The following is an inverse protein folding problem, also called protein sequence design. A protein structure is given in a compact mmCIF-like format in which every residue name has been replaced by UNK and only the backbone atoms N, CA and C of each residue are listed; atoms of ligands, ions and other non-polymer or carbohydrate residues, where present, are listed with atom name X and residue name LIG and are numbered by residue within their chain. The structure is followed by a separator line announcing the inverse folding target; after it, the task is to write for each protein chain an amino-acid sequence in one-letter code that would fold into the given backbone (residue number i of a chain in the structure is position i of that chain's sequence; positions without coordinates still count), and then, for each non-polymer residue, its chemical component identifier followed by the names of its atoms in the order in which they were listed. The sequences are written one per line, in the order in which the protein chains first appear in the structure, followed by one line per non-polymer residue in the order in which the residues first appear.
data_IF_648549372546
#
_entry.id   IF_648549372546
#
_cell.length_a   1.000
_cell.length_b   1.000
_cell.length_c   1.000
_cell.angle_alpha   90.00
_cell.angle_beta   90.00
_cell.angle_gamma   90.00
#
_symmetry.space_group_name_H-M   'P 1'
#
loop_
_entity.id
_entity.type
_entity.pdbx_description
1 polymer ?
2 non-polymer ?
3 non-polymer ?
4 water ?
#
# COMPACT_ATOMS: atom_id res chain seq x y z
N UNK A 6 -7.06 -1.07 23.04
CA UNK A 6 -5.70 -1.62 23.28
C UNK A 6 -5.34 -2.64 22.18
N UNK A 7 -4.89 -3.82 22.58
CA UNK A 7 -4.53 -4.85 21.61
C UNK A 7 -5.49 -6.03 21.69
N UNK A 8 -5.72 -6.69 20.56
CA UNK A 8 -6.61 -7.86 20.49
C UNK A 8 -5.89 -8.98 19.75
N UNK A 9 -5.29 -9.94 20.48
CA UNK A 9 -4.58 -11.03 19.81
C UNK A 9 -5.51 -11.97 19.04
N UNK A 10 -4.94 -12.65 18.05
CA UNK A 10 -5.71 -13.61 17.27
C UNK A 10 -4.81 -14.79 16.96
N UNK A 11 -5.40 -15.98 16.83
CA UNK A 11 -4.64 -17.18 16.55
C UNK A 11 -5.20 -17.87 15.32
N UNK A 12 -4.30 -18.28 14.42
CA UNK A 12 -4.69 -19.01 13.20
C UNK A 12 -4.35 -20.48 13.39
N UNK A 13 -5.27 -21.35 13.01
CA UNK A 13 -5.09 -22.79 13.18
C UNK A 13 -5.07 -23.53 11.85
N UNK A 14 -4.38 -24.66 11.80
CA UNK A 14 -4.23 -25.41 10.56
C UNK A 14 -5.55 -25.70 9.86
N UNK A 15 -5.58 -25.40 8.57
CA UNK A 15 -6.78 -25.57 7.74
C UNK A 15 -6.75 -26.83 6.89
N UNK A 16 -7.92 -27.43 6.72
CA UNK A 16 -8.00 -28.64 5.89
C UNK A 16 -8.25 -28.30 4.43
N UNK A 17 -8.27 -27.01 4.09
CA UNK A 17 -8.48 -26.63 2.71
C UNK A 17 -9.29 -25.34 2.55
N UNK A 18 -8.83 -24.44 1.69
CA UNK A 18 -9.54 -23.19 1.45
C UNK A 18 -10.20 -23.29 0.09
N UNK A 19 -11.45 -22.88 0.00
CA UNK A 19 -12.17 -23.02 -1.25
C UNK A 19 -13.27 -22.00 -1.41
N UNK A 20 -13.38 -21.45 -2.62
CA UNK A 20 -14.42 -20.48 -2.89
C UNK A 20 -14.01 -19.44 -3.90
N UNK A 21 -14.90 -18.47 -4.10
CA UNK A 21 -14.70 -17.36 -5.03
C UNK A 21 -15.11 -16.11 -4.26
N UNK A 22 -14.20 -15.14 -4.20
CA UNK A 22 -14.45 -13.92 -3.46
C UNK A 22 -14.01 -12.68 -4.22
N UNK A 23 -14.69 -11.57 -3.95
CA UNK A 23 -14.29 -10.30 -4.55
C UNK A 23 -13.40 -9.65 -3.51
N UNK A 24 -12.22 -9.20 -3.91
CA UNK A 24 -11.30 -8.58 -2.97
C UNK A 24 -11.64 -7.10 -2.79
N UNK A 25 -11.38 -6.53 -1.60
CA UNK A 25 -11.69 -5.11 -1.40
C UNK A 25 -10.88 -4.21 -2.35
N UNK A 26 -11.35 -2.97 -2.51
CA UNK A 26 -10.70 -2.00 -3.38
C UNK A 26 -9.25 -1.67 -3.09
N UNK A 27 -8.56 -1.22 -4.14
CA UNK A 27 -7.16 -0.86 -4.02
C UNK A 27 -6.98 0.38 -3.15
N UNK A 28 -6.13 0.26 -2.15
CA UNK A 28 -5.85 1.35 -1.22
C UNK A 28 -5.20 2.57 -1.90
N UNK A 29 -4.17 2.36 -2.70
CA UNK A 29 -3.52 3.49 -3.39
C UNK A 29 -4.48 4.32 -4.24
N UNK A 30 -5.27 3.63 -5.05
CA UNK A 30 -6.22 4.31 -5.90
C UNK A 30 -7.34 4.93 -5.09
N UNK A 31 -7.73 4.28 -3.99
CA UNK A 31 -8.80 4.81 -3.17
C UNK A 31 -8.39 6.12 -2.51
N UNK A 32 -7.16 6.17 -1.99
CA UNK A 32 -6.66 7.41 -1.39
C UNK A 32 -6.74 8.52 -2.44
N UNK A 33 -6.22 8.24 -3.64
CA UNK A 33 -6.21 9.25 -4.69
C UNK A 33 -7.60 9.64 -5.19
N UNK A 34 -8.55 8.71 -5.10
CA UNK A 34 -9.92 9.02 -5.55
C UNK A 34 -10.52 10.11 -4.65
N UNK A 35 -10.28 10.00 -3.34
CA UNK A 35 -10.76 11.02 -2.42
C UNK A 35 -9.97 12.32 -2.63
N UNK A 36 -8.65 12.23 -2.80
CA UNK A 36 -7.88 13.45 -3.00
C UNK A 36 -8.21 14.21 -4.28
N UNK A 37 -8.19 13.50 -5.40
CA UNK A 37 -8.45 14.15 -6.67
C UNK A 37 -9.91 14.53 -6.80
N UNK A 38 -10.80 13.66 -6.33
CA UNK A 38 -12.22 14.01 -6.37
C UNK A 38 -12.46 15.26 -5.52
N UNK A 39 -11.78 15.38 -4.38
CA UNK A 39 -11.98 16.54 -3.52
C UNK A 39 -11.39 17.83 -4.06
N UNK A 40 -10.36 17.70 -4.87
CA UNK A 40 -9.70 18.88 -5.45
C UNK A 40 -10.30 19.34 -6.78
N UNK A 41 -10.81 18.40 -7.56
CA UNK A 41 -11.30 18.73 -8.88
C UNK A 41 -12.57 19.58 -8.92
N UNK A 42 -12.83 20.14 -10.10
CA UNK A 42 -14.02 20.97 -10.29
C UNK A 42 -15.20 20.06 -10.50
N UNK A 43 -16.30 20.35 -9.81
CA UNK A 43 -17.48 19.53 -10.00
C UNK A 43 -17.50 18.23 -9.23
N UNK A 44 -18.36 17.32 -9.70
CA UNK A 44 -18.59 16.04 -9.07
C UNK A 44 -17.75 14.87 -9.52
N UNK A 45 -17.34 14.06 -8.55
CA UNK A 45 -16.60 12.83 -8.82
C UNK A 45 -17.44 11.70 -8.18
N UNK A 46 -17.59 10.58 -8.90
CA UNK A 46 -18.36 9.43 -8.41
C UNK A 46 -17.44 8.23 -8.36
N UNK A 47 -17.38 7.59 -7.20
CA UNK A 47 -16.46 6.45 -7.01
C UNK A 47 -17.15 5.15 -6.61
N UNK A 48 -16.89 4.09 -7.38
CA UNK A 48 -17.43 2.77 -7.03
C UNK A 48 -16.26 1.86 -6.70
N UNK A 49 -16.46 0.95 -5.74
CA UNK A 49 -15.42 0.02 -5.33
C UNK A 49 -14.42 0.55 -4.34
N UNK A 50 -14.69 1.72 -3.74
CA UNK A 50 -13.73 2.31 -2.80
C UNK A 50 -13.41 1.41 -1.61
N UNK A 51 -12.12 1.37 -1.24
CA UNK A 51 -11.71 0.63 -0.05
C UNK A 51 -12.14 1.48 1.16
N UNK A 52 -12.93 0.91 2.06
CA UNK A 52 -13.39 1.67 3.21
C UNK A 52 -12.62 1.33 4.49
N UNK A 53 -11.32 1.12 4.35
CA UNK A 53 -10.47 0.85 5.50
C UNK A 53 -10.11 2.18 6.17
N UNK A 54 -9.61 2.12 7.40
CA UNK A 54 -9.29 3.32 8.18
C UNK A 54 -8.36 4.31 7.51
N UNK A 55 -7.32 3.82 6.83
CA UNK A 55 -6.39 4.71 6.15
C UNK A 55 -7.09 5.62 5.15
N UNK A 56 -7.96 5.03 4.32
CA UNK A 56 -8.67 5.78 3.30
C UNK A 56 -9.70 6.71 3.92
N UNK A 57 -10.39 6.26 4.97
CA UNK A 57 -11.35 7.14 5.62
C UNK A 57 -10.63 8.38 6.18
N UNK A 58 -9.40 8.23 6.68
CA UNK A 58 -8.69 9.41 7.19
C UNK A 58 -8.36 10.41 6.10
N UNK A 59 -8.04 9.93 4.91
CA UNK A 59 -7.77 10.86 3.82
C UNK A 59 -9.06 11.61 3.48
N UNK A 60 -10.16 10.89 3.50
CA UNK A 60 -11.46 11.50 3.22
C UNK A 60 -11.77 12.63 4.19
N UNK A 61 -11.55 12.39 5.48
CA UNK A 61 -11.79 13.42 6.49
C UNK A 61 -10.86 14.63 6.31
N UNK A 62 -9.63 14.39 5.87
CA UNK A 62 -8.71 15.50 5.65
C UNK A 62 -9.21 16.37 4.49
N UNK A 63 -9.74 15.73 3.44
CA UNK A 63 -10.26 16.49 2.31
C UNK A 63 -11.50 17.29 2.69
N UNK A 64 -12.34 16.71 3.53
CA UNK A 64 -13.54 17.42 4.00
C UNK A 64 -13.12 18.63 4.80
N UNK A 65 -12.07 18.47 5.61
CA UNK A 65 -11.55 19.55 6.42
C UNK A 65 -11.07 20.73 5.58
N UNK A 66 -10.76 20.46 4.31
CA UNK A 66 -10.30 21.52 3.42
C UNK A 66 -11.34 21.98 2.40
N UNK A 67 -12.61 21.62 2.62
CA UNK A 67 -13.64 22.13 1.75
C UNK A 67 -14.40 21.19 0.84
N UNK A 68 -13.90 19.98 0.66
CA UNK A 68 -14.58 19.02 -0.19
C UNK A 68 -15.81 18.46 0.53
N UNK A 69 -16.86 18.14 -0.22
CA UNK A 69 -18.03 17.54 0.38
C UNK A 69 -18.02 16.08 -0.08
N UNK A 70 -18.03 15.16 0.88
CA UNK A 70 -18.01 13.72 0.57
C UNK A 70 -19.22 13.05 1.19
N UNK A 71 -19.83 12.13 0.45
CA UNK A 71 -21.01 11.42 0.96
C UNK A 71 -21.09 10.07 0.26
N UNK A 72 -21.79 9.13 0.89
CA UNK A 72 -21.94 7.81 0.28
C UNK A 72 -23.42 7.59 -0.03
N UNK A 73 -23.72 7.37 -1.31
CA UNK A 73 -25.11 7.18 -1.75
C UNK A 73 -25.15 5.78 -2.33
N UNK A 74 -25.87 4.87 -1.66
CA UNK A 74 -25.90 3.50 -2.13
C UNK A 74 -24.46 2.98 -2.00
N UNK A 75 -23.92 2.42 -3.08
CA UNK A 75 -22.54 1.91 -3.04
C UNK A 75 -21.56 2.84 -3.70
N UNK A 76 -21.98 4.08 -3.95
CA UNK A 76 -21.12 5.06 -4.62
C UNK A 76 -20.73 6.24 -3.73
N UNK A 77 -19.45 6.57 -3.71
CA UNK A 77 -19.04 7.74 -2.96
C UNK A 77 -19.08 8.91 -3.97
N UNK A 78 -19.77 9.98 -3.60
CA UNK A 78 -19.90 11.14 -4.46
C UNK A 78 -19.19 12.29 -3.78
N UNK A 79 -18.34 12.96 -4.55
CA UNK A 79 -17.55 14.05 -4.02
C UNK A 79 -17.77 15.34 -4.79
N UNK A 80 -17.98 16.44 -4.05
CA UNK A 80 -18.12 17.73 -4.69
C UNK A 80 -16.78 18.41 -4.42
N UNK A 81 -15.98 18.56 -5.46
CA UNK A 81 -14.65 19.13 -5.32
C UNK A 81 -14.61 20.64 -5.23
N UNK A 82 -13.49 21.18 -4.80
CA UNK A 82 -13.33 22.62 -4.67
C UNK A 82 -12.70 23.29 -5.90
N UNK A 83 -12.16 22.49 -6.81
CA UNK A 83 -11.51 23.04 -8.00
C UNK A 83 -10.03 23.27 -7.67
N UNK A 84 -9.15 23.04 -8.64
CA UNK A 84 -7.73 23.23 -8.39
C UNK A 84 -7.46 24.64 -7.89
N UNK A 85 -6.70 24.74 -6.80
CA UNK A 85 -6.39 26.02 -6.20
C UNK A 85 -7.44 26.44 -5.18
N UNK A 86 -8.45 25.59 -5.01
CA UNK A 86 -9.56 25.92 -4.12
C UNK A 86 -9.57 25.39 -2.70
N UNK A 87 -8.53 24.68 -2.30
CA UNK A 87 -8.49 24.15 -0.95
C UNK A 87 -8.52 25.27 0.09
N UNK A 88 -9.28 25.02 1.16
CA UNK A 88 -9.40 25.97 2.26
C UNK A 88 -8.54 25.55 3.44
N UNK A 89 -8.08 26.53 4.22
CA UNK A 89 -7.24 26.23 5.37
C UNK A 89 -7.97 25.40 6.42
N UNK A 90 -7.38 24.28 6.84
CA UNK A 90 -8.01 23.43 7.84
C UNK A 90 -8.01 24.10 9.22
N UNK A 91 -9.09 23.92 9.97
CA UNK A 91 -9.25 24.50 11.31
C UNK A 91 -8.37 23.84 12.35
N UNK A 92 -8.19 22.54 12.19
CA UNK A 92 -7.43 21.77 13.15
C UNK A 92 -6.44 20.89 12.40
N UNK A 93 -5.55 20.19 13.14
CA UNK A 93 -4.57 19.30 12.51
C UNK A 93 -5.26 18.22 11.67
N UNK A 94 -4.59 17.81 10.60
CA UNK A 94 -5.10 16.76 9.73
C UNK A 94 -4.54 15.47 10.33
N UNK A 95 -5.43 14.61 10.81
CA UNK A 95 -5.02 13.36 11.46
C UNK A 95 -5.05 12.22 10.46
N UNK A 96 -3.87 11.74 10.08
CA UNK A 96 -3.79 10.66 9.12
C UNK A 96 -3.72 9.26 9.74
N UNK A 97 -3.83 9.20 11.06
CA UNK A 97 -3.80 7.91 11.73
C UNK A 97 -2.59 7.07 11.39
N UNK A 98 -2.80 5.95 10.71
CA UNK A 98 -1.70 5.05 10.36
C UNK A 98 -1.18 5.24 8.92
N UNK A 99 -1.81 6.15 8.17
CA UNK A 99 -1.53 6.27 6.73
C UNK A 99 -0.54 7.27 6.18
N UNK A 100 0.65 6.78 5.83
CA UNK A 100 1.62 7.68 5.25
C UNK A 100 1.23 8.09 3.83
N UNK A 101 0.49 7.23 3.11
CA UNK A 101 0.09 7.62 1.75
C UNK A 101 -0.72 8.92 1.80
N UNK A 102 -1.73 8.95 2.67
CA UNK A 102 -2.52 10.16 2.79
C UNK A 102 -1.71 11.32 3.33
N UNK A 103 -0.91 11.07 4.36
CA UNK A 103 -0.08 12.13 4.95
C UNK A 103 0.91 12.73 3.96
N UNK A 104 1.75 11.88 3.38
CA UNK A 104 2.75 12.40 2.46
C UNK A 104 2.21 13.07 1.20
N UNK A 105 1.20 12.47 0.58
CA UNK A 105 0.64 13.11 -0.61
C UNK A 105 -0.04 14.42 -0.23
N UNK A 106 -0.73 14.44 0.91
CA UNK A 106 -1.42 15.67 1.28
C UNK A 106 -0.43 16.78 1.66
N UNK A 107 0.74 16.42 2.17
CA UNK A 107 1.74 17.45 2.48
C UNK A 107 2.10 18.18 1.20
N UNK A 108 2.29 17.43 0.11
CA UNK A 108 2.60 18.08 -1.15
C UNK A 108 1.40 18.87 -1.66
N UNK A 109 0.22 18.28 -1.54
CA UNK A 109 -0.98 18.94 -2.05
C UNK A 109 -1.25 20.30 -1.41
N UNK A 110 -1.25 20.35 -0.09
CA UNK A 110 -1.60 21.61 0.56
C UNK A 110 -0.45 22.43 1.09
N UNK A 111 0.72 21.82 1.18
CA UNK A 111 1.87 22.55 1.67
C UNK A 111 2.22 23.77 0.82
N UNK A 112 1.85 23.75 -0.44
CA UNK A 112 2.14 24.87 -1.34
C UNK A 112 1.09 25.98 -1.29
N UNK A 113 0.07 25.81 -0.46
CA UNK A 113 -0.96 26.82 -0.30
C UNK A 113 -0.48 27.81 0.77
N UNK A 114 -0.89 29.07 0.59
CA UNK A 114 -0.50 30.16 1.49
C UNK A 114 -1.32 30.23 2.78
N UNK A 115 -1.34 29.10 3.49
CA UNK A 115 -1.97 29.01 4.81
C UNK A 115 -1.27 27.91 5.59
N UNK A 116 -1.51 27.85 6.90
CA UNK A 116 -0.87 26.82 7.71
C UNK A 116 -1.63 25.50 7.68
N UNK A 117 -0.87 24.41 7.67
CA UNK A 117 -1.49 23.10 7.75
C UNK A 117 -0.63 22.23 8.70
N UNK A 118 -1.31 21.50 9.59
CA UNK A 118 -0.61 20.64 10.54
C UNK A 118 -0.97 19.18 10.31
N UNK A 119 0.06 18.34 10.39
CA UNK A 119 -0.09 16.91 10.15
C UNK A 119 0.26 16.08 11.38
N UNK A 120 -0.63 15.18 11.78
CA UNK A 120 -0.38 14.30 12.91
C UNK A 120 -0.79 12.89 12.57
N UNK A 121 -0.36 11.94 13.41
CA UNK A 121 -0.71 10.55 13.16
C UNK A 121 -0.54 9.72 14.41
N UNK A 122 -0.67 8.42 14.24
CA UNK A 122 -0.58 7.50 15.37
C UNK A 122 0.87 7.19 15.76
N UNK A 123 1.06 6.32 16.74
CA UNK A 123 2.41 6.04 17.22
C UNK A 123 3.31 5.50 16.12
N UNK A 124 2.74 4.74 15.20
CA UNK A 124 3.50 4.17 14.09
C UNK A 124 3.89 5.23 13.03
N UNK A 125 2.91 6.01 12.59
CA UNK A 125 3.18 7.01 11.57
C UNK A 125 4.14 8.09 12.05
N UNK A 126 4.05 8.41 13.34
CA UNK A 126 4.87 9.45 13.94
C UNK A 126 6.35 9.11 13.99
N UNK A 127 6.68 7.84 13.81
CA UNK A 127 8.10 7.46 13.82
C UNK A 127 8.67 7.38 12.39
N UNK A 128 7.80 7.48 11.38
CA UNK A 128 8.28 7.33 10.00
C UNK A 128 8.89 8.58 9.37
N UNK A 129 9.85 8.40 8.46
CA UNK A 129 10.51 9.55 7.81
C UNK A 129 9.68 10.40 6.87
N UNK A 130 9.68 11.72 7.11
CA UNK A 130 8.96 12.63 6.22
C UNK A 130 9.92 13.51 5.45
N UNK A 131 11.22 13.42 5.76
CA UNK A 131 12.18 14.27 5.07
C UNK A 131 12.17 14.08 3.57
N UNK A 132 11.88 12.86 3.15
CA UNK A 132 11.87 12.53 1.74
C UNK A 132 10.85 13.37 0.96
N UNK A 133 9.79 13.87 1.63
CA UNK A 133 8.87 14.76 0.94
C UNK A 133 9.07 16.20 1.41
N UNK A 134 9.47 16.39 2.66
CA UNK A 134 9.67 17.75 3.14
C UNK A 134 10.83 18.47 2.44
N UNK A 135 11.86 17.73 2.02
CA UNK A 135 12.97 18.41 1.35
C UNK A 135 12.57 19.01 0.01
N UNK A 136 11.90 18.24 -0.85
CA UNK A 136 11.50 18.87 -2.11
C UNK A 136 10.55 20.04 -1.85
N UNK A 137 9.69 19.92 -0.84
CA UNK A 137 8.77 21.02 -0.55
C UNK A 137 9.55 22.28 -0.10
N UNK A 138 10.65 22.11 0.64
CA UNK A 138 11.46 23.27 1.05
C UNK A 138 12.02 23.92 -0.22
N UNK A 139 12.41 23.09 -1.20
CA UNK A 139 12.93 23.61 -2.45
C UNK A 139 11.87 24.45 -3.18
N UNK A 140 10.61 24.04 -3.05
CA UNK A 140 9.51 24.75 -3.69
C UNK A 140 9.08 25.99 -2.90
N UNK A 141 9.73 26.23 -1.75
CA UNK A 141 9.41 27.41 -0.97
C UNK A 141 8.52 27.25 0.25
N UNK A 142 8.21 26.01 0.60
CA UNK A 142 7.35 25.74 1.75
C UNK A 142 8.17 25.86 3.03
N UNK A 143 7.57 26.47 4.05
CA UNK A 143 8.23 26.60 5.35
C UNK A 143 7.81 25.40 6.19
N UNK A 144 8.80 24.71 6.74
CA UNK A 144 8.55 23.49 7.48
C UNK A 144 8.94 23.53 8.95
N UNK A 145 8.00 23.13 9.80
CA UNK A 145 8.25 22.99 11.23
C UNK A 145 7.98 21.52 11.55
N UNK A 146 9.04 20.78 11.86
CA UNK A 146 8.90 19.34 12.15
C UNK A 146 9.62 18.93 13.42
N UNK A 147 9.33 17.72 13.89
CA UNK A 147 10.05 17.21 15.05
C UNK A 147 11.41 16.70 14.56
N UNK A 148 12.38 16.60 15.47
CA UNK A 148 13.73 16.15 15.09
C UNK A 148 13.71 14.93 14.18
N UNK A 149 14.52 14.98 13.13
CA UNK A 149 14.58 13.88 12.17
C UNK A 149 13.50 13.99 11.09
N UNK A 150 12.84 15.14 11.05
CA UNK A 150 11.74 15.41 10.11
C UNK A 150 10.63 14.37 10.30
N UNK A 151 10.13 14.31 11.53
CA UNK A 151 9.04 13.42 11.90
C UNK A 151 7.85 14.26 12.30
N UNK A 152 6.66 13.65 12.29
CA UNK A 152 5.43 14.32 12.73
C UNK A 152 5.55 14.57 14.24
N UNK A 153 4.81 15.57 14.78
CA UNK A 153 3.92 16.47 14.04
C UNK A 153 4.70 17.41 13.15
N UNK A 154 4.06 17.79 12.04
CA UNK A 154 4.67 18.71 11.09
C UNK A 154 3.68 19.81 10.76
N UNK A 155 4.17 21.06 10.73
CA UNK A 155 3.32 22.19 10.32
C UNK A 155 3.96 22.81 9.09
N UNK A 156 3.17 22.97 8.04
CA UNK A 156 3.67 23.58 6.82
C UNK A 156 2.99 24.92 6.59
N UNK A 157 3.70 25.82 5.92
CA UNK A 157 3.16 27.12 5.54
C UNK A 157 3.72 27.41 4.15
N UNK A 158 2.84 27.41 3.16
CA UNK A 158 3.26 27.65 1.80
C UNK A 158 3.57 29.10 1.50
N UNK A 159 4.34 29.37 0.44
CA UNK A 159 4.70 30.73 0.01
C UNK A 159 3.56 31.32 -0.79
N UNK A 160 3.57 32.64 -1.00
CA UNK A 160 2.53 33.26 -1.78
C UNK A 160 2.59 32.66 -3.19
N UNK A 161 3.80 32.44 -3.68
CA UNK A 161 4.01 31.86 -5.00
C UNK A 161 5.06 30.76 -4.93
N UNK A 162 4.63 29.49 -5.03
CA UNK A 162 5.57 28.36 -4.96
C UNK A 162 6.48 28.33 -6.18
N UNK A 163 7.65 27.70 -6.05
CA UNK A 163 8.63 27.58 -7.11
C UNK A 163 8.59 26.16 -7.69
N UNK A 164 8.41 26.01 -9.02
CA UNK A 164 8.38 24.65 -9.60
C UNK A 164 9.80 24.11 -9.64
N UNK A 165 9.94 22.80 -9.43
CA UNK A 165 11.27 22.21 -9.44
C UNK A 165 11.31 20.99 -10.35
N UNK A 166 12.52 20.50 -10.60
CA UNK A 166 12.75 19.28 -11.34
C UNK A 166 13.41 18.45 -10.25
N UNK A 167 12.74 17.40 -9.83
CA UNK A 167 13.20 16.57 -8.73
C UNK A 167 13.47 15.13 -9.10
N UNK A 168 14.71 14.68 -8.89
CA UNK A 168 15.04 13.29 -9.17
C UNK A 168 14.83 12.54 -7.85
N UNK A 169 13.86 11.61 -7.83
CA UNK A 169 13.54 10.85 -6.60
C UNK A 169 14.68 9.90 -6.29
N UNK A 170 15.27 10.01 -5.09
CA UNK A 170 16.40 9.16 -4.71
C UNK A 170 16.19 7.70 -4.32
N UNK A 171 14.97 7.33 -3.94
CA UNK A 171 14.64 5.95 -3.63
C UNK A 171 13.41 5.64 -4.46
N UNK A 172 13.07 4.37 -4.57
CA UNK A 172 11.93 3.97 -5.40
C UNK A 172 10.60 4.19 -4.69
N UNK A 173 10.26 5.45 -4.48
CA UNK A 173 9.05 5.84 -3.76
C UNK A 173 7.98 6.48 -4.64
N UNK A 174 6.82 5.84 -4.75
CA UNK A 174 5.73 6.40 -5.52
C UNK A 174 5.14 7.56 -4.70
N UNK A 175 5.26 7.49 -3.38
CA UNK A 175 4.72 8.58 -2.56
C UNK A 175 5.49 9.89 -2.74
N UNK A 176 6.81 9.83 -2.83
CA UNK A 176 7.60 11.04 -3.04
C UNK A 176 7.29 11.61 -4.43
N UNK A 177 7.29 10.74 -5.44
CA UNK A 177 6.95 11.17 -6.77
C UNK A 177 5.58 11.86 -6.73
N UNK A 178 4.63 11.25 -6.04
CA UNK A 178 3.27 11.77 -5.99
C UNK A 178 3.17 13.09 -5.24
N UNK A 179 3.87 13.21 -4.12
CA UNK A 179 3.84 14.46 -3.35
C UNK A 179 4.34 15.64 -4.18
N UNK A 180 5.42 15.44 -4.92
CA UNK A 180 5.95 16.52 -5.75
C UNK A 180 4.96 16.87 -6.87
N UNK A 181 4.43 15.86 -7.54
CA UNK A 181 3.43 16.16 -8.57
C UNK A 181 2.20 16.90 -7.99
N UNK A 182 1.69 16.48 -6.82
CA UNK A 182 0.52 17.17 -6.24
C UNK A 182 0.85 18.62 -5.85
N UNK A 183 2.07 18.86 -5.36
CA UNK A 183 2.50 20.23 -5.03
C UNK A 183 2.48 21.05 -6.33
N UNK A 184 2.89 20.42 -7.42
CA UNK A 184 2.93 21.08 -8.70
C UNK A 184 1.58 21.57 -9.19
N UNK A 185 0.50 20.94 -8.74
CA UNK A 185 -0.84 21.36 -9.14
C UNK A 185 -1.15 22.82 -8.79
N UNK A 186 -0.58 23.33 -7.69
CA UNK A 186 -0.86 24.71 -7.33
C UNK A 186 0.36 25.61 -7.50
N UNK A 187 1.26 25.18 -8.35
CA UNK A 187 2.51 25.90 -8.58
C UNK A 187 2.55 26.35 -10.05
N UNK A 188 2.83 27.64 -10.28
CA UNK A 188 2.88 28.10 -11.67
C UNK A 188 4.14 27.60 -12.35
N UNK A 189 4.02 27.17 -13.59
CA UNK A 189 5.18 26.67 -14.32
C UNK A 189 5.13 25.16 -14.45
N UNK A 190 6.23 24.56 -14.87
CA UNK A 190 6.30 23.12 -15.06
C UNK A 190 7.09 22.40 -13.97
N UNK A 191 6.42 21.47 -13.31
CA UNK A 191 7.05 20.63 -12.29
C UNK A 191 7.45 19.35 -12.97
N UNK A 192 8.67 18.90 -12.72
CA UNK A 192 9.15 17.68 -13.33
C UNK A 192 9.68 16.71 -12.27
N UNK A 193 9.27 15.45 -12.38
CA UNK A 193 9.76 14.43 -11.48
C UNK A 193 10.48 13.41 -12.35
N UNK A 194 11.71 13.10 -11.97
CA UNK A 194 12.49 12.10 -12.69
C UNK A 194 12.57 10.88 -11.77
N UNK A 195 12.07 9.76 -12.26
CA UNK A 195 12.04 8.51 -11.52
C UNK A 195 12.98 7.54 -12.23
N UNK A 196 14.14 7.24 -11.63
CA UNK A 196 15.07 6.32 -12.28
C UNK A 196 14.61 4.88 -12.32
N UNK A 197 13.74 4.52 -11.38
CA UNK A 197 13.20 3.17 -11.26
C UNK A 197 11.68 3.33 -11.17
N UNK A 198 10.93 2.68 -12.05
CA UNK A 198 9.48 2.87 -12.05
C UNK A 198 8.80 2.42 -10.77
N UNK A 199 7.82 3.21 -10.33
CA UNK A 199 7.04 2.87 -9.15
C UNK A 199 5.57 2.97 -9.55
N UNK A 200 4.66 2.49 -8.69
CA UNK A 200 3.25 2.52 -9.07
C UNK A 200 2.88 3.90 -9.60
N UNK A 201 2.10 3.89 -10.68
CA UNK A 201 1.80 5.11 -11.42
C UNK A 201 0.38 5.60 -11.38
N UNK A 202 -0.30 5.34 -10.26
CA UNK A 202 -1.68 5.78 -10.11
C UNK A 202 -1.83 7.29 -10.17
N UNK A 203 -0.86 8.04 -9.64
CA UNK A 203 -0.97 9.49 -9.69
C UNK A 203 -0.94 9.97 -11.14
N UNK A 204 0.02 9.50 -11.92
CA UNK A 204 0.13 9.91 -13.32
C UNK A 204 -1.11 9.57 -14.13
N UNK A 205 -1.56 8.33 -14.02
CA UNK A 205 -2.73 7.87 -14.77
C UNK A 205 -3.99 8.60 -14.36
N UNK A 206 -4.23 8.71 -13.06
CA UNK A 206 -5.43 9.38 -12.59
C UNK A 206 -5.43 10.89 -12.88
N UNK A 207 -4.30 11.58 -12.67
CA UNK A 207 -4.29 12.99 -12.99
C UNK A 207 -4.57 13.20 -14.47
N UNK A 208 -4.04 12.34 -15.34
CA UNK A 208 -4.32 12.50 -16.76
C UNK A 208 -5.82 12.34 -16.99
N UNK A 209 -6.41 11.36 -16.29
CA UNK A 209 -7.85 11.12 -16.41
C UNK A 209 -8.68 12.28 -15.93
N UNK A 210 -8.15 13.06 -14.98
CA UNK A 210 -8.88 14.23 -14.46
C UNK A 210 -8.62 15.48 -15.32
N UNK A 211 -7.86 15.30 -16.40
CA UNK A 211 -7.60 16.42 -17.30
C UNK A 211 -6.29 17.18 -17.17
N UNK A 212 -5.41 16.76 -16.26
CA UNK A 212 -4.15 17.46 -16.08
C UNK A 212 -3.25 17.36 -17.28
N UNK A 213 -2.52 18.43 -17.60
CA UNK A 213 -1.55 18.40 -18.70
C UNK A 213 -0.30 17.77 -18.07
N UNK A 214 -0.32 16.44 -18.00
CA UNK A 214 0.78 15.66 -17.42
C UNK A 214 1.24 14.66 -18.46
N UNK A 215 2.54 14.62 -18.69
CA UNK A 215 3.07 13.68 -19.68
C UNK A 215 4.13 12.80 -19.02
N UNK A 216 4.30 11.60 -19.56
CA UNK A 216 5.31 10.66 -19.06
C UNK A 216 6.13 10.24 -20.27
N UNK A 217 7.44 10.41 -20.16
CA UNK A 217 8.34 9.99 -21.25
C UNK A 217 9.33 9.02 -20.63
N UNK A 218 9.50 7.87 -21.27
CA UNK A 218 10.43 6.88 -20.73
C UNK A 218 11.60 6.69 -21.68
N UNK A 219 12.81 6.85 -21.17
CA UNK A 219 14.02 6.68 -21.97
C UNK A 219 14.21 5.16 -22.19
N UNK A 220 14.96 4.79 -23.22
CA UNK A 220 15.21 3.37 -23.50
C UNK A 220 15.87 2.73 -22.30
N UNK A 221 16.54 3.53 -21.46
CA UNK A 221 17.19 2.97 -20.27
C UNK A 221 16.22 2.85 -19.09
N UNK A 222 14.95 3.16 -19.33
CA UNK A 222 13.94 3.02 -18.30
C UNK A 222 13.62 4.22 -17.42
N UNK A 223 14.49 5.21 -17.41
CA UNK A 223 14.26 6.40 -16.59
C UNK A 223 13.01 7.13 -17.09
N UNK A 224 12.15 7.51 -16.15
CA UNK A 224 10.90 8.20 -16.46
C UNK A 224 10.97 9.68 -16.13
N UNK A 225 10.55 10.51 -17.09
CA UNK A 225 10.52 11.97 -16.92
C UNK A 225 9.04 12.33 -16.98
N UNK A 226 8.53 12.80 -15.85
CA UNK A 226 7.10 13.13 -15.72
C UNK A 226 6.98 14.63 -15.56
N UNK A 227 6.27 15.25 -16.50
CA UNK A 227 6.09 16.71 -16.52
C UNK A 227 4.65 17.07 -16.25
N UNK A 228 4.47 18.07 -15.39
CA UNK A 228 3.13 18.55 -15.04
C UNK A 228 3.04 20.07 -15.14
N UNK A 229 2.05 20.57 -15.87
CA UNK A 229 1.86 22.01 -15.97
C UNK A 229 0.95 22.40 -14.80
N UNK A 230 1.44 23.30 -13.98
CA UNK A 230 0.69 23.71 -12.80
C UNK A 230 -0.48 24.63 -13.02
N UNK A 231 -1.34 24.65 -12.01
CA UNK A 231 -2.53 25.51 -11.98
C UNK A 231 -3.49 25.33 -13.13
N UNK A 232 -3.59 24.10 -13.63
CA UNK A 232 -4.53 23.80 -14.70
C UNK A 232 -5.82 23.26 -14.14
N UNK A 233 -6.88 23.29 -14.94
CA UNK A 233 -8.15 22.79 -14.45
C UNK A 233 -8.17 21.28 -14.30
N UNK A 234 -8.88 20.81 -13.27
CA UNK A 234 -9.09 19.38 -13.04
C UNK A 234 -10.60 19.22 -13.07
N UNK A 235 -11.07 18.18 -13.75
CA UNK A 235 -12.50 17.92 -13.91
C UNK A 235 -12.91 16.65 -13.21
N UNK A 236 -13.98 16.72 -12.39
CA UNK A 236 -14.45 15.55 -11.68
C UNK A 236 -14.71 14.39 -12.62
N UNK A 237 -14.49 13.18 -12.13
CA UNK A 237 -14.62 11.97 -12.95
C UNK A 237 -15.36 10.82 -12.31
N UNK A 238 -15.74 9.86 -13.15
CA UNK A 238 -16.37 8.64 -12.67
C UNK A 238 -15.19 7.70 -12.51
N UNK A 239 -15.03 7.15 -11.31
CA UNK A 239 -13.91 6.26 -11.00
C UNK A 239 -14.43 4.90 -10.58
N UNK A 240 -13.85 3.83 -11.14
CA UNK A 240 -14.19 2.46 -10.76
C UNK A 240 -12.89 1.89 -10.23
N UNK A 241 -12.85 1.69 -8.91
CA UNK A 241 -11.67 1.19 -8.23
C UNK A 241 -11.51 -0.32 -8.36
N UNK A 242 -10.35 -0.78 -8.86
CA UNK A 242 -10.10 -2.21 -9.03
C UNK A 242 -9.71 -2.83 -7.67
N UNK A 243 -9.73 -4.17 -7.60
CA UNK A 243 -9.39 -4.88 -6.38
C UNK A 243 -7.93 -4.73 -6.01
N UNK A 244 -7.68 -4.60 -4.73
CA UNK A 244 -6.30 -4.39 -4.23
C UNK A 244 -5.41 -5.63 -4.41
N UNK A 245 -4.31 -5.49 -5.18
CA UNK A 245 -3.41 -6.64 -5.39
C UNK A 245 -2.60 -7.00 -4.14
N UNK A 246 -2.39 -6.04 -3.24
CA UNK A 246 -1.68 -6.35 -1.99
C UNK A 246 -2.59 -7.13 -1.05
N UNK A 247 -3.87 -6.78 -1.01
CA UNK A 247 -4.81 -7.48 -0.15
C UNK A 247 -5.03 -8.91 -0.70
N UNK A 248 -5.07 -8.99 -2.02
CA UNK A 248 -5.25 -10.25 -2.74
C UNK A 248 -4.19 -11.26 -2.33
N UNK A 249 -2.99 -10.77 -2.08
CA UNK A 249 -1.87 -11.62 -1.70
C UNK A 249 -2.15 -12.58 -0.53
N UNK A 250 -2.95 -12.14 0.44
CA UNK A 250 -3.22 -12.99 1.60
C UNK A 250 -4.04 -14.24 1.26
N UNK A 251 -5.23 -14.10 0.63
CA UNK A 251 -5.93 -15.35 0.32
C UNK A 251 -5.22 -16.14 -0.79
N UNK A 252 -4.53 -15.41 -1.67
CA UNK A 252 -3.80 -16.05 -2.76
C UNK A 252 -2.68 -16.93 -2.20
N UNK A 253 -1.86 -16.38 -1.31
CA UNK A 253 -0.78 -17.20 -0.76
C UNK A 253 -1.34 -18.32 0.14
N UNK A 254 -2.40 -18.03 0.88
CA UNK A 254 -2.98 -19.05 1.73
C UNK A 254 -3.44 -20.25 0.88
N UNK A 255 -4.05 -19.96 -0.27
CA UNK A 255 -4.54 -21.03 -1.16
C UNK A 255 -3.38 -21.85 -1.75
N UNK A 256 -2.25 -21.21 -2.02
CA UNK A 256 -1.11 -21.94 -2.55
C UNK A 256 -0.57 -22.91 -1.48
N UNK A 257 -0.52 -22.42 -0.24
CA UNK A 257 0.06 -23.20 0.86
C UNK A 257 -0.80 -24.26 1.55
N UNK A 258 -2.09 -24.00 1.70
CA UNK A 258 -2.98 -24.94 2.36
C UNK A 258 -3.39 -26.04 1.38
N UNK A 259 -3.03 -27.30 1.68
CA UNK A 259 -3.37 -28.44 0.80
C UNK A 259 -4.87 -28.51 0.59
N UNK A 260 -5.27 -28.96 -0.60
CA UNK A 260 -6.69 -29.08 -0.92
C UNK A 260 -7.44 -27.78 -1.17
N UNK A 261 -6.72 -26.76 -1.62
CA UNK A 261 -7.32 -25.44 -1.84
C UNK A 261 -7.52 -25.05 -3.32
N UNK A 262 -8.60 -24.30 -3.55
CA UNK A 262 -8.96 -23.80 -4.88
C UNK A 262 -9.76 -22.53 -4.61
N UNK A 263 -9.08 -21.40 -4.74
CA UNK A 263 -9.67 -20.09 -4.49
C UNK A 263 -9.56 -19.14 -5.69
N UNK A 264 -10.67 -18.51 -6.02
CA UNK A 264 -10.69 -17.54 -7.10
C UNK A 264 -10.95 -16.16 -6.53
N UNK A 265 -10.08 -15.21 -6.86
CA UNK A 265 -10.22 -13.83 -6.40
C UNK A 265 -10.62 -12.99 -7.62
N UNK A 266 -11.73 -12.28 -7.48
CA UNK A 266 -12.26 -11.49 -8.59
C UNK A 266 -11.85 -10.03 -8.65
N UNK A 267 -11.73 -9.55 -9.89
CA UNK A 267 -11.46 -8.15 -10.19
C UNK A 267 -10.21 -7.62 -9.55
N UNK A 268 -9.09 -8.30 -9.79
CA UNK A 268 -7.83 -7.87 -9.20
C UNK A 268 -7.02 -6.96 -10.11
N UNK A 269 -6.52 -5.86 -9.54
CA UNK A 269 -5.67 -4.93 -10.31
C UNK A 269 -4.41 -5.68 -10.78
N UNK A 270 -4.09 -5.56 -12.07
CA UNK A 270 -2.94 -6.24 -12.64
C UNK A 270 -1.88 -5.30 -13.25
N UNK A 271 -1.89 -4.03 -12.85
CA UNK A 271 -0.89 -3.04 -13.29
C UNK A 271 0.45 -3.72 -12.92
N UNK A 272 1.41 -3.81 -13.86
CA UNK A 272 2.66 -4.47 -13.50
C UNK A 272 3.52 -3.86 -12.40
N UNK A 273 3.22 -2.64 -12.01
CA UNK A 273 3.99 -2.03 -10.92
C UNK A 273 3.47 -2.59 -9.59
N UNK A 274 2.46 -3.46 -9.69
CA UNK A 274 1.85 -4.03 -8.49
C UNK A 274 1.89 -5.56 -8.44
N UNK A 275 2.42 -6.19 -9.49
CA UNK A 275 2.38 -7.65 -9.56
C UNK A 275 3.67 -8.45 -9.36
N UNK A 276 4.68 -7.87 -8.73
CA UNK A 276 5.93 -8.61 -8.50
C UNK A 276 5.77 -9.91 -7.71
N UNK A 277 4.86 -9.92 -6.73
CA UNK A 277 4.66 -11.15 -5.96
C UNK A 277 4.12 -12.29 -6.83
N UNK A 278 3.13 -12.01 -7.66
CA UNK A 278 2.59 -13.06 -8.53
C UNK A 278 3.68 -13.68 -9.40
N UNK A 279 4.50 -12.82 -10.01
CA UNK A 279 5.59 -13.28 -10.86
C UNK A 279 6.55 -14.14 -10.05
N UNK A 280 6.90 -13.67 -8.86
CA UNK A 280 7.82 -14.41 -7.99
C UNK A 280 7.25 -15.78 -7.59
N UNK A 281 5.97 -15.82 -7.20
CA UNK A 281 5.36 -17.09 -6.80
C UNK A 281 5.29 -18.04 -7.99
N UNK A 282 5.02 -17.52 -9.18
CA UNK A 282 4.97 -18.39 -10.37
C UNK A 282 6.36 -19.00 -10.58
N UNK A 283 7.41 -18.20 -10.39
CA UNK A 283 8.78 -18.72 -10.53
C UNK A 283 9.07 -19.83 -9.52
N UNK A 284 8.40 -19.75 -8.36
CA UNK A 284 8.53 -20.74 -7.28
C UNK A 284 7.71 -21.99 -7.54
N UNK A 285 6.89 -21.94 -8.58
CA UNK A 285 6.07 -23.10 -8.95
C UNK A 285 4.60 -23.00 -8.62
N UNK A 286 4.15 -21.80 -8.30
CA UNK A 286 2.74 -21.57 -7.94
C UNK A 286 1.78 -21.76 -9.11
N UNK A 287 0.61 -22.29 -8.80
CA UNK A 287 -0.43 -22.53 -9.80
C UNK A 287 -1.41 -21.35 -9.65
N UNK A 288 -1.18 -20.31 -10.42
CA UNK A 288 -2.01 -19.11 -10.41
C UNK A 288 -2.45 -18.89 -11.85
N UNK A 289 -3.75 -18.96 -12.10
CA UNK A 289 -4.24 -18.78 -13.45
C UNK A 289 -4.87 -17.39 -13.58
N UNK A 290 -4.43 -16.65 -14.60
CA UNK A 290 -4.92 -15.29 -14.89
C UNK A 290 -6.08 -15.46 -15.85
N UNK A 291 -7.27 -15.11 -15.37
CA UNK A 291 -8.50 -15.29 -16.13
C UNK A 291 -9.15 -13.98 -16.59
N UNK A 292 -9.52 -13.95 -17.86
CA UNK A 292 -10.21 -12.81 -18.46
C UNK A 292 -9.54 -11.45 -18.24
N UNK A 293 -8.25 -11.33 -18.60
CA UNK A 293 -7.58 -10.04 -18.41
C UNK A 293 -8.37 -9.01 -19.23
N UNK A 294 -8.65 -7.86 -18.63
CA UNK A 294 -9.49 -6.88 -19.30
C UNK A 294 -9.19 -5.47 -18.81
N UNK A 295 -9.87 -4.49 -19.41
CA UNK A 295 -9.70 -3.10 -19.03
C UNK A 295 -10.97 -2.70 -18.29
N UNK A 296 -10.80 -2.10 -17.12
CA UNK A 296 -11.95 -1.68 -16.32
C UNK A 296 -11.54 -0.44 -15.55
N UNK A 297 -12.36 0.60 -15.65
CA UNK A 297 -12.04 1.83 -14.95
C UNK A 297 -10.69 2.38 -15.37
N UNK A 298 -10.26 2.06 -16.58
CA UNK A 298 -8.97 2.57 -17.06
C UNK A 298 -7.77 1.77 -16.59
N UNK A 299 -7.99 0.68 -15.87
CA UNK A 299 -6.89 -0.14 -15.39
C UNK A 299 -6.98 -1.58 -15.85
N UNK A 300 -5.85 -2.26 -15.82
CA UNK A 300 -5.79 -3.66 -16.18
C UNK A 300 -6.28 -4.49 -14.99
N UNK A 301 -7.24 -5.36 -15.22
CA UNK A 301 -7.72 -6.24 -14.15
C UNK A 301 -7.90 -7.65 -14.68
N UNK A 302 -7.97 -8.59 -13.75
CA UNK A 302 -8.20 -10.00 -14.10
C UNK A 302 -8.72 -10.73 -12.87
N UNK A 303 -9.24 -11.93 -13.09
CA UNK A 303 -9.67 -12.76 -11.97
C UNK A 303 -8.51 -13.76 -11.82
N UNK A 304 -8.22 -14.18 -10.60
CA UNK A 304 -7.10 -15.11 -10.37
C UNK A 304 -7.59 -16.38 -9.70
N UNK A 305 -7.33 -17.52 -10.34
CA UNK A 305 -7.71 -18.81 -9.75
C UNK A 305 -6.42 -19.39 -9.20
N UNK A 306 -6.43 -19.69 -7.91
CA UNK A 306 -5.25 -20.16 -7.21
C UNK A 306 -5.46 -21.53 -6.61
N UNK A 307 -4.55 -22.45 -6.90
CA UNK A 307 -4.64 -23.80 -6.35
C UNK A 307 -3.37 -24.23 -5.60
N UNK A 308 -3.55 -25.10 -4.61
CA UNK A 308 -2.47 -25.60 -3.78
C UNK A 308 -1.29 -25.98 -4.65
N UNK A 309 -0.10 -25.55 -4.24
CA UNK A 309 1.09 -25.81 -5.01
C UNK A 309 2.29 -26.16 -4.14
N UNK A 310 3.25 -26.87 -4.71
CA UNK A 310 4.46 -27.19 -3.97
C UNK A 310 5.41 -26.08 -4.45
N UNK A 311 6.08 -25.40 -3.52
CA UNK A 311 6.95 -24.31 -3.93
C UNK A 311 8.44 -24.61 -3.69
N UNK A 312 9.29 -23.96 -4.48
CA UNK A 312 10.75 -24.08 -4.33
C UNK A 312 11.30 -22.66 -4.19
N UNK A 313 12.26 -22.51 -3.29
CA UNK A 313 12.84 -21.19 -3.06
C UNK A 313 13.52 -20.62 -4.30
N UNK A 314 13.47 -19.31 -4.44
CA UNK A 314 14.12 -18.64 -5.56
C UNK A 314 14.88 -17.41 -5.08
N UNK A 315 15.73 -16.88 -5.94
CA UNK A 315 16.48 -15.65 -5.65
C UNK A 315 15.66 -14.53 -6.30
N UNK A 316 15.27 -13.56 -5.51
CA UNK A 316 14.48 -12.40 -5.95
C UNK A 316 15.38 -11.14 -6.05
N UNK A 317 15.66 -10.71 -7.29
CA UNK A 317 16.50 -9.54 -7.63
C UNK A 317 16.05 -8.19 -7.04
N UNK A 318 17.01 -7.34 -6.69
CA UNK A 318 16.70 -6.07 -6.11
C UNK A 318 15.78 -5.21 -6.98
N UNK A 319 15.89 -5.32 -8.30
CA UNK A 319 15.07 -4.47 -9.15
C UNK A 319 13.58 -4.84 -9.28
N UNK A 320 13.18 -6.00 -8.76
CA UNK A 320 11.77 -6.34 -8.78
C UNK A 320 11.12 -5.78 -7.51
N UNK A 321 11.95 -5.41 -6.54
CA UNK A 321 11.43 -4.95 -5.26
C UNK A 321 10.33 -3.90 -5.25
N UNK A 322 10.50 -2.81 -6.02
CA UNK A 322 9.45 -1.78 -6.03
C UNK A 322 8.06 -2.28 -6.45
N UNK A 323 8.02 -3.24 -7.35
CA UNK A 323 6.75 -3.79 -7.83
C UNK A 323 6.09 -4.75 -6.86
N UNK A 324 6.71 -4.99 -5.70
CA UNK A 324 6.15 -5.90 -4.72
C UNK A 324 6.60 -5.55 -3.31
N UNK A 325 6.98 -4.29 -3.10
CA UNK A 325 7.52 -3.89 -1.80
C UNK A 325 6.65 -4.24 -0.59
N UNK A 326 5.35 -4.10 -0.73
CA UNK A 326 4.48 -4.42 0.40
C UNK A 326 4.15 -5.90 0.54
N UNK A 327 4.59 -6.71 -0.42
CA UNK A 327 4.34 -8.15 -0.37
C UNK A 327 5.51 -8.96 0.19
N UNK A 328 6.58 -8.30 0.63
CA UNK A 328 7.66 -9.11 1.20
C UNK A 328 7.24 -9.90 2.45
N UNK A 329 6.40 -9.33 3.32
CA UNK A 329 6.02 -10.14 4.49
C UNK A 329 5.34 -11.45 4.10
N UNK A 330 4.35 -11.39 3.20
CA UNK A 330 3.65 -12.60 2.83
C UNK A 330 4.52 -13.53 1.98
N UNK A 331 5.44 -12.97 1.21
CA UNK A 331 6.37 -13.79 0.42
C UNK A 331 7.28 -14.57 1.39
N UNK A 332 7.71 -13.91 2.46
CA UNK A 332 8.58 -14.56 3.45
C UNK A 332 7.86 -15.74 4.10
N UNK A 333 6.55 -15.59 4.31
CA UNK A 333 5.78 -16.69 4.88
C UNK A 333 5.66 -17.83 3.84
N UNK A 334 5.45 -17.48 2.57
CA UNK A 334 5.39 -18.54 1.55
C UNK A 334 6.74 -19.25 1.50
N UNK A 335 7.82 -18.48 1.60
CA UNK A 335 9.17 -19.09 1.55
C UNK A 335 9.41 -20.07 2.71
N UNK A 336 8.71 -19.86 3.83
CA UNK A 336 8.89 -20.73 4.98
C UNK A 336 8.42 -22.15 4.70
N UNK A 337 7.64 -22.32 3.63
CA UNK A 337 7.14 -23.64 3.25
C UNK A 337 7.65 -24.10 1.89
N UNK A 338 8.64 -23.41 1.35
CA UNK A 338 9.20 -23.77 0.05
C UNK A 338 10.45 -24.62 0.25
N UNK A 339 10.76 -25.44 -0.76
CA UNK A 339 11.94 -26.28 -0.70
C UNK A 339 13.18 -25.44 -0.98
N UNK A 340 14.11 -25.41 -0.03
CA UNK A 340 15.31 -24.62 -0.25
C UNK A 340 15.23 -23.20 0.26
N UNK A 341 16.19 -22.39 -0.18
CA UNK A 341 16.31 -21.00 0.24
C UNK A 341 15.73 -19.99 -0.72
N UNK A 342 15.03 -19.00 -0.16
CA UNK A 342 14.50 -17.90 -0.95
C UNK A 342 15.36 -16.73 -0.50
N UNK A 343 15.98 -16.04 -1.46
CA UNK A 343 16.88 -14.93 -1.12
C UNK A 343 16.34 -13.62 -1.67
N UNK A 344 16.18 -12.64 -0.78
CA UNK A 344 15.61 -11.35 -1.17
C UNK A 344 16.51 -10.19 -0.74
N UNK A 345 16.98 -9.37 -1.69
CA UNK A 345 17.82 -8.22 -1.32
C UNK A 345 17.11 -6.92 -1.74
N UNK A 346 17.78 -5.79 -1.54
CA UNK A 346 17.21 -4.48 -1.90
C UNK A 346 16.01 -4.14 -1.03
N UNK A 347 16.08 -4.54 0.24
CA UNK A 347 14.96 -4.34 1.16
C UNK A 347 15.04 -3.16 2.15
N UNK A 348 15.98 -2.24 1.94
CA UNK A 348 16.10 -1.11 2.85
C UNK A 348 14.78 -0.38 3.13
N UNK A 349 13.92 -0.27 2.13
CA UNK A 349 12.65 0.43 2.33
C UNK A 349 11.72 -0.24 3.34
N UNK A 350 11.88 -1.53 3.55
CA UNK A 350 11.04 -2.22 4.51
C UNK A 350 11.23 -1.69 5.92
N UNK A 351 12.42 -1.13 6.20
CA UNK A 351 12.69 -0.68 7.57
C UNK A 351 11.98 0.59 7.98
N UNK A 352 11.38 1.28 7.00
CA UNK A 352 10.69 2.52 7.29
C UNK A 352 9.17 2.49 7.06
N UNK A 353 8.59 1.29 7.02
CA UNK A 353 7.15 1.15 6.83
C UNK A 353 6.39 1.24 8.16
N UNK A 354 5.13 0.80 8.18
CA UNK A 354 4.35 0.87 9.42
C UNK A 354 5.15 0.33 10.59
N UNK A 355 5.93 -0.70 10.32
CA UNK A 355 6.85 -1.27 11.30
C UNK A 355 8.14 -1.42 10.52
N UNK A 356 9.25 -1.71 11.22
CA UNK A 356 10.47 -2.04 10.47
C UNK A 356 10.08 -3.48 10.07
N UNK A 357 9.65 -3.64 8.83
CA UNK A 357 9.16 -4.95 8.37
C UNK A 357 10.18 -6.06 8.26
N UNK A 358 11.43 -5.68 8.00
CA UNK A 358 12.48 -6.67 7.88
C UNK A 358 12.71 -7.29 9.27
N UNK A 359 12.79 -6.45 10.29
CA UNK A 359 12.97 -6.93 11.66
C UNK A 359 11.73 -7.69 12.15
N UNK A 360 10.54 -7.15 11.88
CA UNK A 360 9.31 -7.80 12.33
C UNK A 360 9.07 -9.15 11.69
N UNK A 361 9.35 -9.25 10.39
CA UNK A 361 9.19 -10.52 9.69
C UNK A 361 10.23 -11.53 10.19
N UNK A 362 11.49 -11.12 10.29
CA UNK A 362 12.51 -12.03 10.76
C UNK A 362 12.18 -12.54 12.17
N UNK A 363 11.81 -11.63 13.07
CA UNK A 363 11.50 -12.05 14.43
C UNK A 363 10.28 -12.96 14.49
N UNK A 364 9.27 -12.66 13.68
CA UNK A 364 8.06 -13.48 13.69
C UNK A 364 8.34 -14.87 13.12
N UNK A 365 9.18 -14.95 12.09
CA UNK A 365 9.53 -16.24 11.51
C UNK A 365 10.31 -17.07 12.53
N UNK A 366 11.30 -16.47 13.19
CA UNK A 366 12.06 -17.22 14.19
C UNK A 366 11.18 -17.72 15.35
N UNK A 367 10.27 -16.88 15.82
CA UNK A 367 9.38 -17.24 16.91
C UNK A 367 8.56 -18.47 16.50
N UNK A 368 8.34 -18.60 15.20
CA UNK A 368 7.56 -19.73 14.68
C UNK A 368 8.37 -20.84 14.04
N UNK A 369 9.61 -20.97 14.54
CA UNK A 369 10.55 -22.02 14.15
C UNK A 369 11.19 -22.01 12.79
N UNK A 370 11.15 -20.88 12.11
CA UNK A 370 11.70 -20.81 10.76
C UNK A 370 13.17 -20.43 10.77
N UNK A 371 13.94 -21.11 9.91
CA UNK A 371 15.37 -20.84 9.73
C UNK A 371 15.49 -19.67 8.75
N UNK A 372 15.95 -18.51 9.24
CA UNK A 372 16.12 -17.38 8.33
C UNK A 372 17.31 -16.53 8.79
N UNK A 373 17.83 -15.73 7.87
CA UNK A 373 18.94 -14.83 8.17
C UNK A 373 18.55 -13.41 7.74
N UNK A 374 18.49 -12.50 8.72
CA UNK A 374 18.16 -11.11 8.48
C UNK A 374 19.46 -10.35 8.25
N UNK A 375 19.54 -9.63 7.13
CA UNK A 375 20.70 -8.81 6.82
C UNK A 375 20.26 -7.35 6.94
N UNK A 376 21.18 -6.40 6.78
CA UNK A 376 20.79 -4.99 6.89
C UNK A 376 19.75 -4.65 5.82
N UNK A 377 19.88 -5.21 4.63
CA UNK A 377 18.93 -4.92 3.56
C UNK A 377 18.50 -6.18 2.79
N UNK A 378 18.43 -7.31 3.50
CA UNK A 378 18.08 -8.55 2.85
C UNK A 378 17.54 -9.57 3.83
N UNK A 379 16.92 -10.61 3.28
CA UNK A 379 16.39 -11.68 4.10
C UNK A 379 16.57 -12.99 3.33
N UNK A 380 17.03 -14.04 4.03
CA UNK A 380 17.15 -15.37 3.45
C UNK A 380 16.23 -16.24 4.30
N UNK A 381 15.37 -17.01 3.66
CA UNK A 381 14.45 -17.90 4.37
C UNK A 381 14.61 -19.31 3.82
N UNK A 382 14.79 -20.29 4.71
CA UNK A 382 14.88 -21.68 4.27
C UNK A 382 13.59 -22.35 4.72
N UNK A 383 12.91 -23.04 3.80
CA UNK A 383 11.63 -23.61 4.17
C UNK A 383 11.55 -25.04 4.63
N UNK A 384 10.37 -25.37 5.13
CA UNK A 384 10.03 -26.71 5.61
C UNK A 384 8.70 -27.01 4.90
N UNK A 385 8.76 -27.60 3.69
CA UNK A 385 7.53 -27.90 2.96
C UNK A 385 6.39 -28.58 3.71
N UNK A 386 6.68 -29.52 4.62
CA UNK A 386 5.56 -30.16 5.30
C UNK A 386 5.03 -29.38 6.50
N UNK A 387 5.65 -28.24 6.77
CA UNK A 387 5.21 -27.40 7.89
C UNK A 387 5.48 -27.96 9.28
N UNK A 388 6.12 -29.12 9.35
CA UNK A 388 6.40 -29.72 10.65
C UNK A 388 7.37 -28.89 11.49
N UNK A 389 7.04 -28.74 12.78
CA UNK A 389 7.90 -27.97 13.66
C UNK A 389 7.73 -26.46 13.50
N UNK A 390 6.88 -26.02 12.58
CA UNK A 390 6.65 -24.59 12.39
C UNK A 390 5.44 -24.14 13.20
N UNK A 391 5.39 -22.83 13.47
CA UNK A 391 4.33 -22.27 14.27
C UNK A 391 4.84 -22.22 15.71
N UNK A 392 3.95 -21.98 16.66
CA UNK A 392 4.40 -21.90 18.02
C UNK A 392 3.42 -22.62 18.95
N UNK A 393 3.82 -23.82 19.39
CA UNK A 393 2.96 -24.61 20.25
C UNK A 393 2.63 -23.95 21.58
N UNK A 394 3.55 -23.13 22.10
CA UNK A 394 3.31 -22.49 23.39
C UNK A 394 2.33 -21.32 23.30
N UNK A 395 1.96 -20.93 22.08
CA UNK A 395 1.02 -19.84 21.91
C UNK A 395 1.64 -18.47 22.02
N UNK A 396 2.97 -18.41 21.95
CA UNK A 396 3.64 -17.12 22.02
C UNK A 396 3.18 -16.29 20.83
N UNK A 397 2.96 -15.00 21.07
CA UNK A 397 2.49 -14.07 20.05
C UNK A 397 3.54 -13.29 19.25
N UNK A 398 3.32 -13.23 17.93
CA UNK A 398 4.19 -12.47 17.05
C UNK A 398 3.96 -10.98 17.34
N UNK A 399 5.04 -10.22 17.47
CA UNK A 399 4.88 -8.79 17.70
C UNK A 399 4.55 -8.15 16.34
N UNK A 400 3.37 -7.54 16.23
CA UNK A 400 2.95 -6.89 15.00
C UNK A 400 3.43 -5.45 14.82
N UNK A 401 3.83 -4.80 15.90
CA UNK A 401 4.32 -3.44 15.82
C UNK A 401 3.38 -2.50 15.04
N UNK A 402 2.09 -2.60 15.35
CA UNK A 402 1.04 -1.80 14.73
C UNK A 402 1.00 -1.89 13.22
N UNK A 403 1.43 -3.02 12.67
CA UNK A 403 1.52 -3.22 11.25
C UNK A 403 0.54 -4.29 10.75
N UNK A 404 -0.50 -3.82 10.07
CA UNK A 404 -1.51 -4.69 9.49
C UNK A 404 -0.98 -5.87 8.66
N UNK A 405 0.09 -5.69 7.91
CA UNK A 405 0.59 -6.81 7.09
C UNK A 405 1.38 -7.82 7.89
N UNK A 406 1.94 -7.41 9.02
CA UNK A 406 2.63 -8.40 9.86
C UNK A 406 1.52 -9.26 10.48
N UNK A 407 0.44 -8.63 10.92
CA UNK A 407 -0.67 -9.39 11.50
C UNK A 407 -1.26 -10.35 10.48
N UNK A 408 -1.59 -9.86 9.30
CA UNK A 408 -2.19 -10.75 8.30
C UNK A 408 -1.27 -11.85 7.80
N UNK A 409 0.00 -11.54 7.57
CA UNK A 409 0.93 -12.53 7.06
C UNK A 409 1.12 -13.70 8.02
N UNK A 410 1.24 -13.40 9.31
CA UNK A 410 1.44 -14.48 10.25
C UNK A 410 0.17 -15.25 10.53
N UNK A 411 -0.99 -14.60 10.38
CA UNK A 411 -2.23 -15.35 10.53
C UNK A 411 -2.32 -16.33 9.35
N UNK A 412 -1.87 -15.94 8.16
CA UNK A 412 -1.88 -16.88 7.03
C UNK A 412 -0.94 -18.05 7.36
N UNK A 413 0.21 -17.74 7.94
CA UNK A 413 1.16 -18.80 8.29
C UNK A 413 0.53 -19.88 9.18
N UNK A 414 -0.32 -19.48 10.13
CA UNK A 414 -0.96 -20.39 11.05
C UNK A 414 -1.94 -21.35 10.40
N UNK A 415 -2.38 -21.02 9.20
CA UNK A 415 -3.31 -21.90 8.50
C UNK A 415 -2.55 -23.08 7.90
N UNK A 416 -1.24 -22.97 7.88
CA UNK A 416 -0.38 -23.97 7.26
C UNK A 416 0.57 -24.74 8.17
N UNK A 417 1.10 -24.05 9.17
CA UNK A 417 2.06 -24.66 10.08
C UNK A 417 1.47 -25.76 10.97
N UNK A 418 2.36 -26.64 11.45
CA UNK A 418 1.95 -27.74 12.31
C UNK A 418 1.32 -27.20 13.59
N UNK A 419 1.95 -26.16 14.15
CA UNK A 419 1.45 -25.53 15.36
C UNK A 419 0.83 -24.20 15.01
N UNK A 420 -0.20 -23.77 15.77
CA UNK A 420 -0.89 -22.50 15.54
C UNK A 420 0.06 -21.30 15.59
N UNK A 421 -0.35 -20.22 14.92
CA UNK A 421 0.44 -19.00 14.97
C UNK A 421 -0.48 -17.94 15.59
N UNK A 422 0.08 -17.20 16.53
CA UNK A 422 -0.65 -16.16 17.24
C UNK A 422 -0.03 -14.80 16.95
N UNK A 423 -0.86 -13.77 16.76
CA UNK A 423 -0.35 -12.41 16.56
C UNK A 423 -0.82 -11.60 17.76
N UNK A 424 -0.01 -10.65 18.21
CA UNK A 424 -0.40 -9.91 19.41
C UNK A 424 -1.52 -8.90 19.24
N UNK A 425 -1.88 -8.60 17.98
CA UNK A 425 -2.92 -7.60 17.77
C UNK A 425 -3.47 -7.70 16.36
N UNK A 426 -4.80 -7.70 16.25
CA UNK A 426 -5.46 -7.76 14.96
C UNK A 426 -6.18 -6.45 14.71
N UNK A 427 -6.12 -5.52 15.65
CA UNK A 427 -6.86 -4.27 15.51
C UNK A 427 -6.41 -3.37 14.38
N UNK A 428 -5.18 -3.52 13.90
CA UNK A 428 -4.74 -2.65 12.80
C UNK A 428 -5.04 -3.21 11.39
N UNK A 429 -5.57 -4.43 11.32
CA UNK A 429 -5.88 -5.01 10.03
C UNK A 429 -6.89 -4.16 9.25
N UNK A 430 -7.79 -3.49 9.97
CA UNK A 430 -8.80 -2.67 9.34
C UNK A 430 -8.26 -1.40 8.67
N UNK A 431 -6.97 -1.11 8.84
CA UNK A 431 -6.45 0.09 8.15
C UNK A 431 -6.47 -0.12 6.64
N UNK A 432 -6.32 -1.38 6.19
CA UNK A 432 -6.29 -1.69 4.77
C UNK A 432 -7.23 -2.81 4.32
N UNK A 433 -7.73 -3.63 5.24
CA UNK A 433 -8.51 -4.80 4.83
C UNK A 433 -9.48 -5.18 5.96
N UNK A 434 -10.44 -4.30 6.26
CA UNK A 434 -11.38 -4.63 7.34
C UNK A 434 -12.13 -5.96 7.14
N UNK A 435 -12.27 -6.37 5.88
CA UNK A 435 -12.98 -7.59 5.51
C UNK A 435 -12.14 -8.87 5.72
N UNK A 436 -10.86 -8.72 6.06
CA UNK A 436 -9.96 -9.87 6.18
C UNK A 436 -10.50 -11.07 6.94
N UNK A 437 -10.93 -10.87 8.17
CA UNK A 437 -11.41 -12.00 8.97
C UNK A 437 -12.60 -12.69 8.33
N UNK A 438 -13.58 -11.91 7.89
CA UNK A 438 -14.76 -12.50 7.26
C UNK A 438 -14.43 -13.19 5.95
N UNK A 439 -13.57 -12.57 5.15
CA UNK A 439 -13.20 -13.15 3.86
C UNK A 439 -12.49 -14.49 4.03
N UNK A 440 -11.49 -14.52 4.91
CA UNK A 440 -10.76 -15.76 5.15
C UNK A 440 -11.66 -16.83 5.77
N UNK A 441 -12.55 -16.43 6.67
CA UNK A 441 -13.46 -17.40 7.29
C UNK A 441 -14.36 -18.02 6.22
N UNK A 442 -14.85 -17.20 5.29
CA UNK A 442 -15.73 -17.71 4.25
C UNK A 442 -15.06 -18.77 3.40
N UNK A 443 -13.75 -18.65 3.21
CA UNK A 443 -12.99 -19.61 2.42
C UNK A 443 -12.71 -20.87 3.22
N UNK A 444 -12.97 -20.83 4.53
CA UNK A 444 -12.74 -21.99 5.36
C UNK A 444 -11.69 -21.84 6.44
N UNK A 445 -10.97 -20.71 6.45
CA UNK A 445 -9.93 -20.49 7.45
C UNK A 445 -10.48 -20.41 8.88
N UNK A 446 -9.72 -20.96 9.81
CA UNK A 446 -10.11 -20.93 11.22
C UNK A 446 -9.17 -19.97 11.96
N UNK A 447 -9.66 -18.77 12.24
CA UNK A 447 -8.89 -17.75 12.93
C UNK A 447 -9.71 -17.29 14.13
N UNK A 448 -9.15 -17.47 15.33
CA UNK A 448 -9.83 -17.11 16.56
C UNK A 448 -9.35 -15.80 17.12
N UNK A 449 -10.28 -14.87 17.24
CA UNK A 449 -10.01 -13.55 17.77
C UNK A 449 -10.19 -13.65 19.29
N UNK A 450 -9.31 -12.99 20.04
CA UNK A 450 -9.38 -13.00 21.51
C UNK A 450 -10.69 -12.43 22.03
X LIG B 1 2.01 3.93 -2.19
X LIG B 1 3.41 3.77 -2.41
X LIG B 1 4.22 2.80 -1.54
X LIG B 1 3.32 1.73 -0.87
X LIG B 1 2.11 2.39 -0.16
X LIG B 1 1.31 3.16 -1.19
X LIG B 1 1.25 4.92 -3.04
X LIG B 1 5.04 3.54 -0.53
X LIG B 1 4.13 0.97 0.01
X LIG B 1 1.27 1.39 0.44
X LIG B 1 1.89 5.88 -3.53
X LIG B 1 0.02 4.73 -3.18
X LIG B 1 6.53 4.26 -0.81
X LIG B 1 6.37 5.39 -1.76
X LIG B 1 7.41 3.21 -1.38
X LIG B 1 7.06 4.76 0.48
X LIG C 1 1.33 3.78 4.08
X LIG C 1 2.64 4.21 3.56
X LIG C 1 1.17 4.07 5.57
X LIG C 1 0.20 4.37 3.31
X LIG C 1 0.22 -0.61 2.77
X LIG C 1 1.79 -2.11 3.12
X LIG C 1 1.28 2.08 4.04
X LIG C 1 2.53 0.06 3.14
X LIG C 1 1.43 -0.96 2.99
X LIG C 1 2.26 1.50 3.08
#
# INVERSE_FOLDING_TARGET
MSHGASSRPATARKSSGLSGTVRIPGDKSISHRSFMFGGLASGETRITGLLEGEDVINTGKAMQAMGARIRKEGDTWIIDGVGNGGLLAPEAPLDFGNAATGCRLTMGLVGVYDFDSTFIGDASLTKRPMGRVLNPLREMGVQVKSEDGDRLPVTLRGPKTPTPITYRVPMASAQVKSAVLLAGLNTPGITTVIEPIMTRDHTEKMLQGFGANLTVETDADGVRTIRLEGRGKLTGQVIDVPGDPSSTAFPLVAALLVPGSDVTILNVLMNPTRTGLILTLQEMGADIEVINPRLAGGEDVADLRVRSSTLKGVTVPEDRAPSMIDEYPILAVAAAFAEGATVMNGLEELRVKESDRLSAVANGLKLNGVDCDEGETSLVVRGRPDGKGLGNASGAAVATHLDHRIAMSFLVMGLVSENPVTVDDATMIATSFPEFMDLMAGLGAKIELSDTKAA
S3P C1 C2 C3 C4 C5 C6 C7 O1 O2 O3 O4 O5 P1 O6 O7 O8
GPJ P1 O1 O2 O3 O4 O5 C1 C2 C3 N1
#
